data_IF_567345282109
#
_entry.id   IF_567345282109
#
_cell.length_a   1.000
_cell.length_b   1.000
_cell.length_c   1.000
_cell.angle_alpha   90.00
_cell.angle_beta   90.00
_cell.angle_gamma   90.00
#
_symmetry.space_group_name_H-M   'P 1'
#
loop_
_entity.id
_entity.type
_entity.pdbx_description
1 polymer ?
#
# COMPACT_ATOMS: atom_id res chain seq x y z
N UNK A 1 25.35 53.34 -28.17
CA UNK A 1 25.45 52.09 -28.44
C UNK A 1 24.78 51.01 -27.16
N UNK A 2 24.06 51.18 -26.62
CA UNK A 2 24.13 50.52 -25.27
C UNK A 2 24.06 48.64 -25.54
N UNK A 3 24.69 47.99 -25.17
CA UNK A 3 24.65 46.77 -24.82
C UNK A 3 23.94 45.85 -23.74
N UNK A 4 22.98 45.30 -24.07
CA UNK A 4 21.98 44.69 -22.86
C UNK A 4 22.06 43.29 -22.64
N UNK A 5 22.62 43.09 -21.70
CA UNK A 5 23.29 41.53 -21.80
C UNK A 5 22.20 40.98 -21.05
N UNK A 6 20.98 40.20 -22.01
CA UNK A 6 19.83 39.30 -21.59
C UNK A 6 20.43 37.87 -20.59
N UNK A 7 20.48 37.83 -19.47
CA UNK A 7 20.78 36.92 -18.38
C UNK A 7 19.53 36.04 -18.47
N UNK A 8 19.36 34.69 -19.00
CA UNK A 8 18.65 33.75 -19.46
C UNK A 8 18.80 33.20 -18.45
N UNK A 9 18.23 33.04 -17.21
CA UNK A 9 18.48 32.00 -16.06
C UNK A 9 17.21 30.49 -16.69
N UNK A 10 18.40 30.04 -16.89
CA UNK A 10 17.58 27.92 -17.28
C UNK A 10 17.15 27.80 -15.89
N UNK A 11 15.59 28.09 -15.90
CA UNK A 11 15.30 27.05 -14.69
C UNK A 11 14.86 25.94 -15.14
N UNK A 12 15.79 25.23 -14.32
CA UNK A 12 15.83 23.67 -14.60
C UNK A 12 14.78 23.35 -13.67
N UNK A 13 13.75 22.49 -14.35
CA UNK A 13 13.05 22.37 -13.20
C UNK A 13 13.38 20.59 -12.76
N UNK A 14 13.86 21.06 -11.80
CA UNK A 14 14.15 19.59 -11.34
C UNK A 14 13.01 18.87 -11.14
N UNK A 15 13.31 17.78 -12.12
CA UNK A 15 12.18 16.60 -11.88
C UNK A 15 13.03 15.57 -11.15
N UNK A 16 12.30 15.90 -9.65
CA UNK A 16 11.82 14.87 -8.82
C UNK A 16 11.75 13.25 -9.55
N UNK A 17 12.64 12.34 -9.19
CA UNK A 17 12.24 10.67 -10.48
C UNK A 17 11.31 10.24 -9.52
N UNK A 18 10.28 10.06 -9.72
CA UNK A 18 9.41 9.12 -9.01
C UNK A 18 9.89 8.10 -8.11
N UNK A 19 9.41 8.13 -7.12
CA UNK A 19 10.17 7.06 -5.92
C UNK A 19 9.86 5.78 -6.77
N UNK A 20 10.55 4.56 -6.72
CA UNK A 20 10.30 3.33 -7.07
C UNK A 20 9.35 2.72 -6.55
N UNK A 21 8.29 2.30 -7.19
CA UNK A 21 6.77 1.43 -6.71
C UNK A 21 7.90 -0.10 -6.14
N UNK A 22 7.40 -0.12 -5.30
CA UNK A 22 8.06 -1.52 -4.45
C UNK A 22 6.67 -2.26 -4.43
N UNK A 23 5.89 -2.21 -4.86
CA UNK A 23 4.73 -3.11 -5.53
C UNK A 23 4.50 -3.83 -6.34
N UNK A 24 4.86 -5.27 -6.54
CA UNK A 24 4.90 -6.08 -8.18
C UNK A 24 3.38 -5.92 -8.27
N UNK A 25 2.72 -5.46 -9.39
CA UNK A 25 1.07 -5.42 -9.90
C UNK A 25 0.62 -5.47 -8.94
N UNK A 26 0.61 -3.74 -8.10
CA UNK A 26 -0.51 -3.12 -6.96
C UNK A 26 -1.90 -2.65 -7.69
N UNK A 27 -1.24 -2.67 -8.80
CA UNK A 27 -2.68 -2.09 -9.47
C UNK A 27 -3.71 -3.19 -10.68
N UNK A 28 -2.84 -4.28 -10.39
CA UNK A 28 -3.78 -5.63 -10.64
C UNK A 28 -3.93 -5.88 -12.13
N UNK A 29 -3.23 -4.49 -13.25
CA UNK A 29 -3.66 -4.77 -14.85
C UNK A 29 -3.09 -6.10 -15.64
N UNK A 30 -2.06 -6.61 -14.73
CA UNK A 30 -1.70 -7.54 -15.76
C UNK A 30 -1.98 -9.04 -15.54
N UNK A 31 -3.09 -9.12 -14.89
CA UNK A 31 -4.32 -9.95 -14.71
C UNK A 31 -3.34 -10.90 -14.33
N UNK A 32 -2.16 -10.70 -13.38
CA UNK A 32 -1.34 -11.77 -12.65
C UNK A 32 -1.05 -11.18 -11.18
N UNK A 33 -1.25 -12.57 -10.55
CA UNK A 33 -1.01 -12.57 -9.33
C UNK A 33 0.36 -13.20 -8.91
N UNK A 34 1.09 -13.65 -9.46
CA UNK A 34 2.15 -14.42 -9.23
C UNK A 34 3.26 -13.61 -8.09
N UNK A 35 3.19 -12.19 -8.11
CA UNK A 35 4.21 -11.76 -7.07
C UNK A 35 3.37 -11.27 -5.91
N UNK A 36 2.12 -11.97 -5.43
CA UNK A 36 1.23 -11.93 -3.89
C UNK A 36 1.72 -14.04 -3.30
N UNK A 37 1.14 -13.90 -2.21
CA UNK A 37 1.31 -15.45 -1.75
C UNK A 37 -0.53 -15.32 -1.25
N UNK A 38 -0.71 -16.02 -1.39
CA UNK A 38 -2.08 -16.63 -0.79
C UNK A 38 -2.12 -17.31 0.92
N UNK A 39 -2.96 -16.71 1.38
CA UNK A 39 -2.99 -17.07 2.83
C UNK A 39 -4.81 -17.13 3.31
N UNK A 40 -5.20 -17.74 4.34
CA UNK A 40 -6.21 -18.33 4.43
C UNK A 40 -6.63 -19.33 5.73
N UNK A 41 -7.52 -18.90 6.63
CA UNK A 41 -8.09 -19.08 7.95
C UNK A 41 -9.01 -19.95 7.57
N UNK A 42 -10.16 -20.77 8.29
CA UNK A 42 -11.06 -21.53 8.46
C UNK A 42 -11.07 -22.68 9.57
N UNK A 43 -12.08 -22.35 10.47
CA UNK A 43 -13.28 -21.74 10.48
C UNK A 43 -13.35 -20.61 11.48
N UNK A 44 -12.31 -21.04 12.36
CA UNK A 44 -11.96 -19.71 13.39
C UNK A 44 -10.59 -20.41 13.95
N UNK A 45 -9.38 -19.70 14.23
CA UNK A 45 -8.26 -20.01 14.22
C UNK A 45 -7.78 -20.85 13.64
N UNK A 46 -7.60 -20.83 12.41
CA UNK A 46 -6.45 -21.48 11.52
C UNK A 46 -5.36 -20.39 11.67
N UNK A 47 -3.74 -21.08 11.43
CA UNK A 47 -2.92 -20.63 12.17
C UNK A 47 -2.50 -19.56 11.13
N UNK A 48 -3.28 -19.60 10.01
CA UNK A 48 -3.17 -17.83 8.94
C UNK A 48 -1.51 -18.43 8.01
N UNK A 49 -1.28 -19.51 7.98
CA UNK A 49 -0.08 -19.72 6.60
C UNK A 49 -0.33 -19.43 5.74
N UNK A 50 0.66 -19.31 4.81
CA UNK A 50 0.33 -19.39 3.65
C UNK A 50 0.11 -20.32 3.39
N UNK A 51 -0.90 -20.56 2.10
CA UNK A 51 -1.45 -21.61 1.02
C UNK A 51 -0.73 -21.60 -0.53
N UNK A 52 -0.94 -22.60 -0.72
CA UNK A 52 -0.65 -22.69 -2.23
C UNK A 52 -1.61 -22.11 -3.15
N UNK A 53 -2.89 -22.55 -2.87
CA UNK A 53 -4.39 -22.35 -3.30
C UNK A 53 -5.49 -21.71 -2.05
N UNK A 54 -5.99 -21.22 -1.74
CA UNK A 54 -7.09 -20.99 -0.92
C UNK A 54 -8.30 -21.40 -1.42
N UNK A 55 -9.16 -22.93 -0.11
CA UNK A 55 -10.43 -23.04 -0.51
C UNK A 55 -11.67 -22.69 -0.46
N UNK A 56 -11.54 -21.77 0.68
CA UNK A 56 -12.86 -20.49 0.82
C UNK A 56 -13.04 -19.21 0.48
N UNK A 57 -11.61 -19.22 -0.59
CA UNK A 57 -11.48 -17.48 -0.77
C UNK A 57 -11.37 -17.87 -2.34
N UNK A 58 -11.91 -17.23 -3.53
CA UNK A 58 -11.92 -16.99 -4.51
C UNK A 58 -11.25 -16.04 -4.58
N UNK A 59 -9.98 -15.88 -5.52
CA UNK A 59 -9.29 -14.27 -5.93
C UNK A 59 -9.69 -14.24 -7.35
N UNK A 60 -10.37 -12.85 -7.74
CA UNK A 60 -10.54 -12.92 -9.03
C UNK A 60 -9.66 -11.38 -9.57
N UNK A 61 -9.68 -10.90 -10.92
CA UNK A 61 -9.04 -10.02 -11.54
C UNK A 61 -10.02 -9.91 -12.85
N UNK A 62 -11.32 -9.01 -12.68
CA UNK A 62 -11.86 -8.53 -11.49
C UNK A 62 -12.98 -9.37 -11.35
N UNK A 63 -13.58 -9.51 -9.75
CA UNK A 63 -14.93 -10.62 -9.33
C UNK A 63 -15.90 -10.12 -10.29
N UNK A 64 -16.78 -10.70 -9.73
CA UNK A 64 -18.81 -10.80 -10.00
C UNK A 64 -19.56 -10.43 -9.54
N UNK A 65 -19.01 -10.47 -7.96
CA UNK A 65 -19.83 -9.95 -6.66
C UNK A 65 -19.84 -8.72 -6.14
N UNK A 66 -20.64 -8.16 -5.53
CA UNK A 66 -21.12 -6.94 -4.97
C UNK A 66 -19.89 -5.55 -6.03
N UNK A 67 -20.04 -5.34 -7.39
CA UNK A 67 -19.17 -5.22 -8.51
C UNK A 67 -19.44 -3.22 -7.47
N UNK A 68 -18.25 -2.50 -7.32
CA UNK A 68 -18.41 -1.19 -7.17
C UNK A 68 -18.58 -0.43 -8.59
N UNK A 69 -18.74 0.85 -8.47
CA UNK A 69 -18.71 1.61 -9.32
C UNK A 69 -18.05 2.77 -8.98
N UNK A 70 -17.36 3.12 -10.05
CA UNK A 70 -16.55 2.14 -11.37
C UNK A 70 -16.11 1.24 -10.76
N UNK A 71 -16.19 -0.28 -11.67
CA UNK A 71 -15.64 -1.39 -11.47
C UNK A 71 -14.33 -1.40 -11.18
N UNK A 72 -13.25 -0.13 -11.64
CA UNK A 72 -11.93 -0.30 -11.33
C UNK A 72 -11.92 1.29 -10.76
N UNK A 73 -10.83 1.08 -9.97
CA UNK A 73 -10.40 2.71 -10.35
C UNK A 73 -9.18 3.00 -11.01
N UNK A 74 -8.71 2.51 -11.40
CA UNK A 74 -7.22 2.79 -12.85
C UNK A 74 -7.54 1.83 -13.39
N UNK A 75 -7.28 1.65 -14.83
CA UNK A 75 -7.20 0.77 -15.92
C UNK A 75 -8.58 0.04 -16.33
N UNK A 76 -8.77 -1.22 -15.79
CA UNK A 76 -9.87 -2.22 -16.54
C UNK A 76 -10.11 -3.28 -15.37
N UNK A 77 -9.07 -3.65 -14.25
CA UNK A 77 -9.14 -4.35 -13.57
C UNK A 77 -8.93 -4.12 -12.30
N UNK A 78 -9.76 -4.89 -11.32
CA UNK A 78 -9.03 -4.87 -9.84
C UNK A 78 -9.27 -5.76 -8.84
N UNK A 79 -8.56 -6.00 -8.20
CA UNK A 79 -8.45 -7.02 -6.99
C UNK A 79 -10.14 -7.31 -6.40
N UNK A 80 -10.26 -8.88 -6.88
CA UNK A 80 -11.48 -9.08 -6.06
C UNK A 80 -11.04 -10.12 -5.26
N UNK A 81 -11.42 -10.43 -3.70
CA UNK A 81 -11.34 -11.74 -2.88
C UNK A 81 -12.60 -11.89 -2.54
N UNK A 82 -13.04 -13.09 -2.85
CA UNK A 82 -14.52 -13.10 -2.45
C UNK A 82 -15.02 -14.56 -1.45
N UNK A 83 -15.61 -14.41 -0.53
CA UNK A 83 -15.98 -15.59 0.54
C UNK A 83 -17.69 -16.23 0.00
N UNK A 84 -17.45 -16.76 -0.28
CA UNK A 84 -19.44 -17.69 -0.69
C UNK A 84 -19.64 -18.21 0.30
N UNK A 85 -20.98 -19.07 0.41
CA UNK A 85 -21.37 -19.72 0.71
C UNK A 85 -20.91 -21.37 1.41
N UNK A 86 -19.99 -21.10 2.07
CA UNK A 86 -19.10 -21.88 2.83
C UNK A 86 -18.25 -22.22 4.01
N UNK A 87 -19.17 -21.49 4.87
CA UNK A 87 -18.62 -21.52 6.27
C UNK A 87 -17.58 -19.83 6.54
N UNK A 88 -17.76 -19.78 7.79
CA UNK A 88 -16.81 -18.46 8.11
C UNK A 88 -15.13 -18.89 7.70
N UNK A 89 -14.72 -18.01 6.99
CA UNK A 89 -13.02 -18.08 6.31
C UNK A 89 -13.23 -16.38 6.32
N UNK A 90 -11.20 -16.28 6.39
CA UNK A 90 -10.86 -15.23 6.26
C UNK A 90 -9.98 -15.59 5.52
N UNK A 91 -9.01 -14.93 4.45
CA UNK A 91 -7.82 -14.83 3.89
C UNK A 91 -7.62 -13.84 2.85
N UNK A 92 -6.91 -13.92 2.40
CA UNK A 92 -5.95 -12.95 1.19
C UNK A 92 -4.99 -12.84 0.51
N UNK A 93 -4.93 -12.28 0.38
CA UNK A 93 -3.13 -11.62 -0.53
C UNK A 93 -2.10 -11.05 0.17
N UNK A 94 -0.92 -11.70 0.61
CA UNK A 94 0.05 -10.67 1.09
C UNK A 94 1.47 -10.65 0.17
N UNK A 95 2.54 -9.75 0.30
CA UNK A 95 3.69 -9.21 -0.38
C UNK A 95 4.23 -8.72 0.40
N UNK A 96 5.83 -9.53 0.73
CA UNK A 96 6.60 -9.31 1.51
C UNK A 96 7.37 -8.37 0.30
N UNK A 97 8.00 -7.10 0.50
CA UNK A 97 8.90 -6.11 0.07
C UNK A 97 9.77 -5.91 1.14
N UNK A 98 10.71 -5.74 0.57
CA UNK A 98 12.31 -4.90 1.14
C UNK A 98 12.61 -3.86 1.14
N UNK A 99 12.67 -3.54 2.38
CA UNK A 99 12.87 -1.61 2.69
C UNK A 99 14.18 -1.46 3.52
N UNK A 100 14.34 -0.40 3.05
CA UNK A 100 15.62 0.20 4.59
C UNK A 100 15.00 0.59 6.04
N UNK A 101 15.29 -0.17 6.68
CA UNK A 101 14.82 0.30 8.07
C UNK A 101 15.02 1.44 8.35
N UNK A 102 13.83 2.02 9.49
CA UNK A 102 14.15 3.35 10.17
C UNK A 102 14.00 4.48 8.58
N UNK A 103 13.62 4.06 7.49
CA UNK A 103 12.50 4.94 6.29
C UNK A 103 11.47 4.83 6.32
N UNK A 104 10.55 5.98 6.37
CA UNK A 104 9.24 5.62 6.10
C UNK A 104 8.84 5.21 4.96
N UNK A 105 7.77 4.88 4.58
CA UNK A 105 7.12 4.53 3.74
C UNK A 105 5.59 4.70 4.01
N UNK A 106 4.63 4.94 2.22
CA UNK A 106 3.73 4.86 2.36
C UNK A 106 2.99 3.94 1.32
N UNK A 107 1.96 3.38 2.16
CA UNK A 107 0.95 2.60 0.85
C UNK A 107 -0.08 3.67 1.08
N UNK A 108 -0.57 3.95 -0.23
CA UNK A 108 -1.66 4.24 -0.93
C UNK A 108 -2.69 3.07 -1.86
N UNK A 109 -3.67 3.86 -2.07
CA UNK A 109 -4.40 3.13 -3.01
C UNK A 109 -6.34 3.13 -2.45
N UNK A 110 -6.80 2.42 -3.34
CA UNK A 110 -8.11 2.31 -3.31
C UNK A 110 -9.03 0.88 -2.84
N UNK A 111 -9.74 0.79 -2.04
CA UNK A 111 -10.26 -0.31 -1.33
C UNK A 111 -12.16 -0.14 -1.55
N UNK A 112 -12.91 -0.77 -1.95
CA UNK A 112 -14.66 -1.23 -1.68
C UNK A 112 -14.87 -2.38 -1.27
N UNK A 113 -15.80 -2.44 -0.53
CA UNK A 113 -16.90 -3.81 -0.04
C UNK A 113 -17.60 -3.81 -0.58
N UNK A 114 -18.53 -4.71 -0.02
CA UNK A 114 -19.37 -5.61 -0.23
C UNK A 114 -19.48 -6.91 0.42
N UNK A 115 -20.63 -7.33 1.33
CA UNK A 115 -21.21 -7.96 2.17
C UNK A 115 -22.69 -7.93 2.81
N UNK A 116 -23.15 -9.07 2.73
CA UNK A 116 -25.06 -9.59 2.98
C UNK A 116 -24.73 -9.34 4.30
N UNK A 117 -24.17 -9.65 5.41
CA UNK A 117 -24.19 -9.60 7.05
C UNK A 117 -23.51 -8.51 7.44
N UNK A 118 -24.22 -7.76 8.62
CA UNK A 118 -23.02 -7.05 9.69
C UNK A 118 -22.23 -7.64 10.29
N UNK A 119 -21.25 -7.40 10.26
CA UNK A 119 -19.34 -8.76 10.98
C UNK A 119 -18.93 -8.92 9.64
N UNK A 120 -18.94 -8.47 8.35
CA UNK A 120 -18.77 -8.53 7.15
C UNK A 120 -17.33 -7.67 6.98
N UNK A 121 -16.28 -8.25 6.52
CA UNK A 121 -15.28 -6.68 6.61
C UNK A 121 -14.06 -7.12 5.52
N UNK A 122 -13.86 -6.27 4.97
CA UNK A 122 -12.34 -6.25 4.15
C UNK A 122 -11.59 -5.19 4.64
N UNK A 123 -10.35 -5.60 4.48
CA UNK A 123 -9.19 -5.18 5.11
C UNK A 123 -7.61 -4.91 4.19
N UNK A 124 -7.01 -3.78 4.27
CA UNK A 124 -5.83 -3.64 3.98
C UNK A 124 -4.93 -3.03 4.92
N UNK A 125 -3.59 -3.76 4.97
CA UNK A 125 -2.71 -3.00 5.96
C UNK A 125 -1.17 -3.41 6.11
N UNK A 126 -0.29 -3.21 6.65
CA UNK A 126 0.74 -3.02 6.87
C UNK A 126 1.82 -3.82 8.16
N UNK A 127 2.76 -5.08 7.97
CA UNK A 127 2.80 -5.40 9.17
C UNK A 127 4.86 -4.86 9.12
N UNK A 128 5.10 -4.62 10.14
CA UNK A 128 6.64 -4.01 10.05
C UNK A 128 7.27 -5.68 10.64
N UNK A 129 7.70 -6.29 9.39
CA UNK A 129 8.41 -7.52 9.49
C UNK A 129 8.12 -8.53 8.04
N UNK A 130 8.19 -9.86 8.08
CA UNK A 130 7.33 -10.96 7.42
C UNK A 130 6.12 -11.49 7.93
N UNK A 131 5.38 -11.81 7.18
CA UNK A 131 4.27 -12.51 6.87
C UNK A 131 4.07 -12.98 8.64
N UNK A 132 2.87 -12.55 9.92
CA UNK A 132 2.79 -13.25 10.60
C UNK A 132 1.01 -12.80 10.87
N UNK A 133 0.43 -13.69 10.63
CA UNK A 133 -1.43 -13.67 10.70
C UNK A 133 -1.62 -13.33 12.04
N UNK A 134 -1.09 -13.72 13.18
CA UNK A 134 -1.54 -13.21 14.38
C UNK A 134 -0.95 -12.19 14.89
N UNK A 135 -0.06 -11.09 14.25
CA UNK A 135 0.55 -9.92 13.81
C UNK A 135 -0.26 -8.80 13.11
N UNK A 136 -0.90 -9.72 11.76
CA UNK A 136 -1.96 -8.84 11.09
C UNK A 136 -3.68 -8.88 11.51
N UNK A 137 -3.85 -9.81 12.82
CA UNK A 137 -5.24 -9.27 13.43
C UNK A 137 -4.73 -8.28 13.98
N UNK A 138 -3.73 -8.25 15.28
CA UNK A 138 -3.74 -7.40 16.07
C UNK A 138 -3.10 -5.90 15.36
N UNK A 139 -2.72 -5.81 14.07
CA UNK A 139 -1.98 -4.46 13.37
C UNK A 139 -2.50 -3.12 13.61
N UNK A 140 -2.05 -2.48 14.10
CA UNK A 140 -2.50 -1.34 14.18
C UNK A 140 -2.95 0.06 12.93
N UNK A 141 -2.00 -0.88 11.87
CA UNK A 141 -1.60 0.15 10.23
C UNK A 141 -2.78 -0.51 9.81
N UNK A 142 -3.88 -0.70 9.78
CA UNK A 142 -4.20 -1.10 8.78
C UNK A 142 -5.73 -0.31 8.73
N UNK A 143 -6.61 -0.31 7.47
CA UNK A 143 -8.01 0.20 6.95
C UNK A 143 -8.46 -0.64 6.79
N UNK A 144 -9.81 -1.01 7.38
CA UNK A 144 -11.09 -1.77 7.39
C UNK A 144 -12.42 -0.81 6.68
N UNK A 145 -13.02 -1.28 6.26
CA UNK A 145 -14.37 -1.69 5.84
C UNK A 145 -15.25 -3.15 5.64
N UNK A 146 -16.45 -2.69 6.51
CA UNK A 146 -17.34 -3.73 6.64
C UNK A 146 -19.16 -3.32 6.38
N UNK A 147 -19.47 -3.80 6.46
CA UNK A 147 -21.75 -3.72 6.35
C UNK A 147 -22.09 -4.33 6.25
N UNK A 148 -22.72 -4.22 5.59
CA UNK A 148 -24.35 -5.05 4.61
C UNK A 148 -24.86 -4.97 3.07
N UNK A 149 -24.06 -3.81 2.53
CA UNK A 149 -23.99 -3.31 1.17
C UNK A 149 -22.74 -3.12 0.21
N UNK A 150 -23.18 -2.83 -1.24
CA UNK A 150 -21.56 -2.32 -1.81
C UNK A 150 -21.26 -0.74 -1.27
N UNK A 151 -19.65 -1.07 -0.73
CA UNK A 151 -19.78 0.75 -0.57
C UNK A 151 -19.02 1.25 -1.75
N UNK A 152 -19.02 2.79 -1.89
CA UNK A 152 -18.23 3.14 -2.98
C UNK A 152 -16.45 3.07 -2.63
N UNK A 153 -15.91 3.04 -3.65
CA UNK A 153 -14.31 3.41 -3.44
C UNK A 153 -14.44 4.61 -2.57
N UNK A 154 -12.77 3.64 -1.93
CA UNK A 154 -12.41 4.71 -0.63
C UNK A 154 -11.16 4.65 -0.93
N UNK A 155 -10.32 6.00 -1.10
CA UNK A 155 -8.99 6.18 -1.05
C UNK A 155 -8.45 5.62 0.40
N UNK A 156 -6.97 5.27 0.65
CA UNK A 156 -6.51 4.45 1.97
C UNK A 156 -5.13 5.12 1.53
N UNK A 157 -4.70 5.53 2.78
CA UNK A 157 -3.07 6.29 3.15
C UNK A 157 -2.63 5.66 4.79
N UNK A 158 -1.45 4.37 4.60
CA UNK A 158 -1.16 4.30 5.34
C UNK A 158 0.54 3.59 5.70
N UNK A 159 1.02 4.74 6.68
CA UNK A 159 2.54 4.84 6.81
C UNK A 159 3.00 4.12 7.87
N UNK A 160 4.08 3.42 7.36
CA UNK A 160 4.60 2.58 8.37
C UNK A 160 6.15 3.22 8.19
N UNK A 161 6.78 3.56 9.42
CA UNK A 161 8.56 3.12 9.31
C UNK A 161 8.84 1.97 9.98
N UNK A 162 9.37 1.03 9.27
CA UNK A 162 10.12 -0.51 9.65
C UNK A 162 10.89 -0.65 10.53
N UNK A 163 11.03 -1.24 11.54
CA UNK A 163 11.96 -1.82 12.23
C UNK A 163 12.73 -2.82 11.97
N UNK A 164 12.56 -3.43 10.75
CA UNK A 164 13.18 -4.41 10.06
C UNK A 164 13.34 -4.46 8.83
N UNK A 165 14.11 -4.92 8.20
CA UNK A 165 14.43 -4.91 6.41
C UNK A 165 13.39 -5.77 5.63
N UNK A 166 12.82 -5.86 5.99
CA UNK A 166 11.16 -6.66 5.08
C UNK A 166 9.73 -5.95 5.95
N UNK A 167 8.80 -5.47 4.81
CA UNK A 167 7.69 -4.96 5.69
C UNK A 167 7.03 -6.33 4.62
N UNK A 168 5.24 -6.48 5.18
CA UNK A 168 4.44 -7.05 4.59
C UNK A 168 2.95 -6.26 4.64
N UNK A 169 2.78 -5.83 2.79
CA UNK A 169 1.44 -5.77 2.64
C UNK A 169 0.75 -6.82 2.56
N UNK A 170 -0.42 -6.40 3.06
CA UNK A 170 -1.43 -7.77 3.26
C UNK A 170 -3.04 -7.30 2.90
N UNK A 171 -3.87 -7.90 2.48
CA UNK A 171 -5.58 -8.05 2.07
C UNK A 171 -5.89 -8.60 3.09
N UNK A 172 -7.44 -8.93 3.38
CA UNK A 172 -7.99 -9.80 3.99
C UNK A 172 -9.25 -9.49 3.79
N UNK A 173 -9.97 -10.39 3.34
CA UNK A 173 -11.59 -10.59 3.16
C UNK A 173 -12.32 -11.65 4.29
N UNK A 174 -13.27 -10.93 5.18
CA UNK A 174 -13.38 -11.62 6.12
C UNK A 174 -15.13 -11.81 6.13
N UNK A 175 -15.78 -13.48 5.55
CA UNK A 175 -17.22 -13.46 6.56
C UNK A 175 -17.74 -14.49 7.68
N UNK A 176 -18.16 -13.72 8.55
CA UNK A 176 -18.21 -13.88 9.87
C UNK A 176 -19.43 -15.11 10.12
N UNK A 177 -20.43 -15.29 9.47
CA UNK A 177 -21.63 -15.28 9.86
C UNK A 177 -22.32 -16.89 9.39
N UNK A 178 -21.10 -17.56 8.44
CA UNK A 178 -21.24 -18.85 7.82
C UNK A 178 -22.53 -18.71 6.72
N UNK A 179 -23.07 -17.28 6.15
CA UNK A 179 -24.08 -17.27 5.23
C UNK A 179 -23.67 -15.73 4.77
N UNK A 180 -24.72 -15.95 3.15
CA UNK A 180 -24.26 -14.82 2.28
C UNK A 180 -23.04 -14.91 1.51
N UNK A 181 -22.50 -13.66 0.87
CA UNK A 181 -21.47 -13.96 0.22
C UNK A 181 -20.57 -12.41 0.63
N UNK A 182 -19.27 -11.93 0.89
CA UNK A 182 -18.74 -10.62 0.97
C UNK A 182 -17.13 -10.77 -0.24
N UNK A 183 -17.54 -9.75 -0.71
CA UNK A 183 -16.18 -9.48 -1.74
C UNK A 183 -15.19 -8.38 -0.91
N UNK A 184 -13.75 -8.49 -0.80
CA UNK A 184 -12.91 -7.33 -1.10
C UNK A 184 -12.95 -7.04 -1.77
N UNK A 185 -12.38 -5.44 -2.71
CA UNK A 185 -12.34 -5.09 -3.56
C UNK A 185 -10.98 -3.91 -3.47
N UNK A 186 -10.00 -4.13 -4.34
CA UNK A 186 -8.74 -2.87 -3.99
C UNK A 186 -8.14 -3.50 -5.22
N UNK A 187 -7.71 -1.83 -5.25
CA UNK A 187 -7.34 -1.65 -6.87
C UNK A 187 -5.90 0.08 -6.44
N UNK A 188 -5.36 0.28 -7.51
CA UNK A 188 -4.41 1.25 -7.69
C UNK A 188 -3.30 1.31 -6.28
N UNK A 189 -3.01 0.18 -5.58
CA UNK A 189 -1.90 -0.07 -4.61
C UNK A 189 -0.86 0.16 -4.72
N UNK A 190 0.06 0.94 -4.38
CA UNK A 190 1.03 1.47 -4.26
C UNK A 190 1.93 2.17 -3.43
N UNK A 191 3.28 1.07 -2.77
CA UNK A 191 4.26 1.75 -2.03
C UNK A 191 5.54 2.19 -2.22
N UNK A 192 5.40 3.18 -1.59
CA UNK A 192 6.49 4.23 -1.84
C UNK A 192 7.39 4.63 -0.54
N UNK A 193 8.64 5.19 -0.65
CA UNK A 193 9.44 5.73 0.47
C UNK A 193 8.66 7.01 0.52
N UNK A 194 8.29 7.49 1.39
CA UNK A 194 8.36 8.91 1.96
C UNK A 194 9.07 10.06 1.76
N UNK A 195 8.86 10.65 0.43
CA UNK A 195 10.10 11.67 0.21
C UNK A 195 10.51 12.53 1.08
N UNK A 196 11.91 12.68 1.61
CA UNK A 196 12.32 13.21 2.68
C UNK A 196 12.19 15.16 2.06
N UNK A 197 11.52 15.74 3.00
CA UNK A 197 11.27 17.13 2.73
C UNK A 197 12.54 17.68 2.34
N UNK A 198 13.00 17.81 1.12
CA UNK A 198 14.18 18.67 0.60
C UNK A 198 14.68 19.33 1.39
N UNK A 199 16.04 18.70 2.65
CA UNK A 199 16.87 19.74 3.17
C UNK A 199 17.51 20.29 2.24
N UNK A 200 17.12 21.73 2.18
CA UNK A 200 18.01 22.86 1.52
C UNK A 200 19.21 22.75 2.36
N UNK A 201 20.59 22.06 2.34
CA UNK A 201 21.51 22.18 2.48
C UNK A 201 21.85 23.43 2.47
N UNK A 202 21.84 24.45 3.59
CA UNK A 202 22.55 25.72 3.43
C UNK A 202 23.68 25.06 3.38
N UNK A 203 24.38 25.36 2.44
CA UNK A 203 26.16 25.64 1.91
C UNK A 203 26.50 26.44 3.06
N UNK A 204 26.86 26.05 4.27
CA UNK A 204 28.03 26.43 4.52
C UNK A 204 29.05 26.62 3.94
N UNK A 205 29.19 27.96 3.38
CA UNK A 205 30.40 28.34 2.73
C UNK A 205 31.22 28.79 3.73
N UNK A 206 32.96 27.64 3.75
CA UNK A 206 33.73 28.20 4.84
C UNK A 206 34.64 28.38 3.95
N UNK A 207 35.14 29.44 2.94
CA UNK A 207 36.43 30.32 2.94
C UNK A 207 35.91 31.98 3.49
N UNK A 208 36.70 31.82 4.53
CA UNK A 208 38.39 32.34 4.74
C UNK A 208 38.12 34.01 3.78
N UNK A 209 37.83 35.59 5.16
CA UNK A 209 38.63 36.39 5.11
C UNK A 209 39.70 36.45 6.32
N UNK A 210 40.98 35.52 6.29
CA UNK A 210 42.81 36.15 6.98
C UNK A 210 42.44 37.08 6.18
N UNK A 211 43.23 38.18 7.09
CA UNK A 211 44.19 39.15 6.49
C UNK A 211 43.70 40.42 6.70
N UNK A 212 43.47 40.86 8.59
CA UNK A 212 44.40 42.14 8.16
C UNK A 212 45.37 42.03 9.08
N UNK A 213 46.48 42.80 9.14
CA UNK A 213 47.77 42.72 9.38
C UNK A 213 48.11 43.84 10.79
N UNK A 214 49.48 42.70 11.30
CA UNK A 214 49.90 43.17 11.87
C UNK A 214 50.52 44.43 11.84
N UNK A 215 50.71 45.50 12.82
CA UNK A 215 51.62 46.25 13.59
C UNK A 215 52.93 46.96 12.68
N UNK A 216 52.97 48.48 12.78
CA UNK A 216 53.92 49.42 13.52
C UNK A 216 52.75 50.70 13.48
N UNK A 217 53.23 51.76 14.24
CA UNK A 217 54.27 51.97 15.63
C UNK A 217 53.25 52.45 17.10
#
# INVERSE_FOLDING_TARGET
>A
MKYLIFFCIFIVPIHLLPAAELLKNGDFETADTTGWKYWETYPWDGDGAPVELPAHLSIALPGNIGVPVPPATSGSLALTQQVGFGGTARGGLYQEVKVIVNTPYVLTGHMSFYGDDIGDISIIGILDGSWNPTLAYTSLNKYCIGGNVVSPWVELSLIVIPSRDVITVFTETRQDWMHGNVAGWYDDLSLKPVPEPAKLFISHNPKANSVYKDKQE
#
